data_IF_204866656027
#
_entry.id   IF_204866656027
#
_cell.length_a   1.000
_cell.length_b   1.000
_cell.length_c   1.000
_cell.angle_alpha   90.00
_cell.angle_beta   90.00
_cell.angle_gamma   90.00
#
_symmetry.space_group_name_H-M   'P 1'
#
loop_
_entity.id
_entity.type
_entity.pdbx_description
1 polymer ?
#
# COMPACT_ATOMS: atom_id res chain seq x y z
N UNK A 1 -32.46 -26.50 34.86
CA UNK A 1 -30.81 -26.56 33.97
C UNK A 1 -30.12 -25.19 34.19
N UNK A 2 -29.04 -25.01 34.69
CA UNK A 2 -28.43 -23.88 35.12
C UNK A 2 -28.21 -22.68 34.08
N UNK A 3 -28.24 -21.51 34.49
CA UNK A 3 -27.97 -20.57 33.65
C UNK A 3 -26.74 -20.46 32.23
N UNK A 4 -25.42 -21.28 33.39
CA UNK A 4 -24.33 -21.99 32.42
C UNK A 4 -24.64 -22.48 31.41
N UNK A 5 -25.50 -23.72 31.48
CA UNK A 5 -25.55 -24.48 30.38
C UNK A 5 -26.59 -23.92 29.04
N UNK A 6 -26.98 -23.52 29.08
CA UNK A 6 -28.06 -21.98 28.11
C UNK A 6 -26.81 -21.79 27.25
N UNK A 7 -26.03 -20.98 28.03
CA UNK A 7 -25.35 -19.99 27.40
C UNK A 7 -23.60 -21.00 26.89
N UNK A 8 -23.92 -22.30 26.97
CA UNK A 8 -22.84 -23.31 26.92
C UNK A 8 -23.58 -23.63 25.40
N UNK A 9 -24.88 -24.04 25.42
CA UNK A 9 -25.16 -24.89 24.22
C UNK A 9 -25.36 -23.30 23.21
N UNK A 10 -25.67 -22.12 23.56
CA UNK A 10 -25.93 -21.42 22.28
C UNK A 10 -24.59 -20.77 21.80
N UNK A 11 -23.45 -20.99 22.36
CA UNK A 11 -22.28 -20.73 22.06
C UNK A 11 -21.83 -21.76 21.00
N UNK A 12 -22.10 -23.08 21.04
CA UNK A 12 -21.91 -24.41 20.62
C UNK A 12 -22.64 -24.12 18.50
N UNK A 13 -23.86 -24.19 19.33
CA UNK A 13 -24.64 -23.72 18.16
C UNK A 13 -24.22 -22.79 17.37
N UNK A 14 -23.66 -21.11 17.78
CA UNK A 14 -23.20 -20.21 17.17
C UNK A 14 -21.74 -20.55 16.42
N UNK A 15 -21.44 -21.68 17.08
CA UNK A 15 -20.10 -22.32 16.71
C UNK A 15 -20.45 -22.92 15.57
N UNK A 16 -21.48 -23.67 15.09
CA UNK A 16 -22.05 -24.86 14.27
C UNK A 16 -22.56 -23.89 12.99
N UNK A 17 -22.77 -23.48 13.43
CA UNK A 17 -23.63 -22.18 12.48
C UNK A 17 -22.75 -21.72 11.65
N UNK A 18 -21.55 -20.98 12.13
CA UNK A 18 -20.20 -20.37 11.33
C UNK A 18 -19.32 -21.94 10.84
N UNK A 19 -19.73 -22.64 11.26
CA UNK A 19 -18.67 -24.61 10.72
C UNK A 19 -19.47 -24.62 9.58
N UNK A 20 -20.81 -24.50 9.14
CA UNK A 20 -21.85 -24.79 8.29
C UNK A 20 -21.86 -24.08 7.48
N UNK A 21 -21.61 -22.43 6.97
CA UNK A 21 -21.94 -21.71 6.41
C UNK A 21 -20.28 -21.64 5.53
N UNK A 22 -20.26 -21.49 4.20
CA UNK A 22 -19.28 -20.79 3.33
C UNK A 22 -18.63 -19.77 3.94
N UNK A 23 -19.86 -18.61 4.39
CA UNK A 23 -20.01 -16.83 4.71
C UNK A 23 -18.71 -17.05 6.35
N UNK A 24 -19.08 -18.35 7.33
CA UNK A 24 -18.36 -18.78 8.32
C UNK A 24 -16.95 -19.02 7.65
N UNK A 25 -16.93 -19.69 7.52
CA UNK A 25 -15.24 -20.17 6.66
C UNK A 25 -14.13 -19.06 6.17
N UNK A 26 -15.05 -18.36 5.45
CA UNK A 26 -14.60 -17.02 5.40
C UNK A 26 -13.92 -16.25 6.21
N UNK A 27 -14.98 -15.42 7.24
CA UNK A 27 -14.78 -15.24 8.58
C UNK A 27 -13.84 -16.04 9.48
N UNK A 28 -13.74 -17.16 9.88
CA UNK A 28 -12.90 -17.83 10.36
C UNK A 28 -11.48 -18.42 9.59
N UNK A 29 -11.14 -18.19 8.13
CA UNK A 29 -9.92 -17.86 8.16
C UNK A 29 -9.14 -16.86 7.88
N UNK A 30 -10.07 -15.74 7.73
CA UNK A 30 -10.04 -14.18 7.96
C UNK A 30 -8.97 -13.68 8.96
N UNK A 31 -10.35 -14.11 10.43
CA UNK A 31 -10.03 -13.94 11.45
C UNK A 31 -8.65 -14.80 12.02
N UNK A 32 -8.05 -15.63 11.05
CA UNK A 32 -7.24 -16.85 11.72
C UNK A 32 -6.04 -16.14 11.44
N UNK A 33 -6.14 -15.57 10.32
CA UNK A 33 -4.97 -15.03 9.56
C UNK A 33 -4.81 -13.80 10.18
N UNK A 34 -5.55 -12.57 10.74
CA UNK A 34 -5.37 -11.78 11.27
C UNK A 34 -5.06 -12.15 12.93
N UNK A 35 -5.09 -12.98 13.30
CA UNK A 35 -4.39 -13.88 14.60
C UNK A 35 -2.92 -14.48 14.20
N UNK A 36 -2.83 -14.47 13.12
CA UNK A 36 -1.78 -15.22 12.71
C UNK A 36 -0.59 -14.23 12.71
N UNK A 37 -1.08 -13.06 12.03
CA UNK A 37 -0.10 -11.49 12.07
C UNK A 37 0.68 -11.60 13.21
N UNK A 38 -0.19 -11.22 14.53
CA UNK A 38 0.58 -11.06 15.97
C UNK A 38 0.58 -9.61 16.14
N UNK A 39 1.69 -9.52 15.93
CA UNK A 39 3.01 -7.87 16.55
C UNK A 39 2.98 -7.40 15.12
N UNK A 40 3.27 -8.29 14.32
CA UNK A 40 3.59 -7.32 12.71
C UNK A 40 2.12 -6.66 11.70
N UNK A 41 1.36 -7.12 12.64
CA UNK A 41 -0.15 -6.44 11.84
C UNK A 41 0.05 -5.12 11.75
N UNK A 42 1.16 -4.15 12.38
CA UNK A 42 1.60 -2.99 12.36
C UNK A 42 2.19 -2.62 11.21
N UNK A 43 2.80 -3.82 10.25
CA UNK A 43 3.81 -3.41 9.26
C UNK A 43 2.47 -3.40 8.26
N UNK A 44 1.66 -4.44 8.11
CA UNK A 44 0.89 -4.32 6.98
C UNK A 44 -0.43 -2.82 6.98
N UNK A 45 -0.80 -2.69 8.27
CA UNK A 45 -1.87 -1.24 8.32
C UNK A 45 -0.84 -0.54 7.80
N UNK A 46 0.53 0.00 7.98
CA UNK A 46 1.24 0.73 7.67
C UNK A 46 0.99 0.84 5.92
N UNK A 47 1.08 -0.29 5.45
CA UNK A 47 1.15 -0.11 3.60
C UNK A 47 0.24 -0.38 3.56
N UNK A 48 -0.81 -0.61 4.10
CA UNK A 48 -2.63 -0.57 3.81
C UNK A 48 -3.00 1.01 3.82
N UNK A 49 -2.10 1.78 4.78
CA UNK A 49 -2.59 2.99 5.17
C UNK A 49 -2.16 3.99 3.72
N UNK A 50 -0.72 3.21 3.56
CA UNK A 50 0.23 4.34 2.13
C UNK A 50 -0.82 3.70 0.94
N UNK A 51 -1.64 2.81 0.55
CA UNK A 51 -1.92 2.38 -0.60
C UNK A 51 -3.36 2.80 -0.62
N UNK A 52 -4.40 3.70 0.67
CA UNK A 52 -5.50 3.89 0.59
C UNK A 52 -5.14 5.87 0.15
N UNK A 53 -4.05 5.99 0.83
CA UNK A 53 -3.42 7.62 0.89
C UNK A 53 -3.37 7.27 -0.82
N UNK A 54 -2.63 6.77 -1.60
CA UNK A 54 -2.13 7.10 -3.36
C UNK A 54 -3.48 6.97 -4.15
N UNK A 55 -4.92 6.18 -3.49
CA UNK A 55 -6.00 6.02 -3.51
C UNK A 55 -6.62 7.22 -3.75
N UNK A 56 -7.06 7.58 -2.97
CA UNK A 56 -7.19 9.02 -2.49
C UNK A 56 -6.85 9.77 -4.01
N UNK A 57 -5.21 9.85 -3.79
CA UNK A 57 -4.98 11.17 -4.66
C UNK A 57 -5.19 10.60 -6.09
N UNK A 58 -4.81 8.92 -6.28
CA UNK A 58 -5.69 8.62 -7.77
C UNK A 58 -6.96 9.00 -8.12
N UNK A 59 -7.46 8.89 -7.04
CA UNK A 59 -9.11 9.33 -7.59
C UNK A 59 -9.24 10.36 -7.89
N UNK A 60 -8.66 11.32 -7.32
CA UNK A 60 -8.50 13.09 -7.35
C UNK A 60 -8.17 12.98 -8.79
N UNK A 61 -6.57 12.73 -9.40
CA UNK A 61 -6.28 12.59 -10.06
C UNK A 61 -6.89 12.12 -11.81
N UNK A 62 -8.10 11.37 -11.48
CA UNK A 62 -8.45 10.12 -12.50
C UNK A 62 -10.00 10.66 -12.75
N UNK A 63 -10.43 11.93 -11.98
CA UNK A 63 -11.41 13.12 -11.62
C UNK A 63 -10.93 14.07 -12.57
N UNK A 64 -10.25 14.48 -12.49
CA UNK A 64 -9.52 15.67 -13.34
C UNK A 64 -9.19 15.04 -14.18
N UNK A 65 -8.95 14.40 -14.96
CA UNK A 65 -8.64 13.78 -16.35
C UNK A 65 -10.06 12.99 -17.21
N UNK A 66 -11.29 13.11 -16.15
CA UNK A 66 -12.42 12.49 -16.42
C UNK A 66 -12.51 11.34 -17.30
N UNK A 67 -11.37 10.39 -16.62
CA UNK A 67 -11.55 8.95 -16.57
C UNK A 67 -12.13 8.02 -15.81
N UNK A 68 -12.67 6.65 -16.00
CA UNK A 68 -13.39 6.06 -15.32
C UNK A 68 -12.73 5.86 -13.97
N UNK A 69 -13.44 6.04 -12.99
CA UNK A 69 -12.72 6.19 -11.49
C UNK A 69 -12.89 4.36 -10.52
N UNK A 70 -14.23 4.12 -11.55
CA UNK A 70 -14.33 2.39 -10.84
C UNK A 70 -12.64 1.92 -11.84
N UNK A 71 -12.64 1.98 -12.66
CA UNK A 71 -11.39 1.23 -13.64
C UNK A 71 -10.34 0.96 -13.07
N UNK A 72 -9.90 2.36 -12.34
CA UNK A 72 -8.87 2.71 -11.74
C UNK A 72 -8.67 2.01 -10.37
N UNK A 73 -9.61 2.26 -9.88
CA UNK A 73 -9.62 1.35 -8.51
C UNK A 73 -9.75 -0.47 -8.48
N UNK A 74 -10.24 -0.45 -9.47
CA UNK A 74 -10.53 -1.85 -9.48
C UNK A 74 -8.82 -2.51 -10.16
N UNK A 75 -8.32 -1.65 -10.66
CA UNK A 75 -7.16 -2.43 -11.39
C UNK A 75 -5.68 -1.77 -10.95
N UNK A 76 -5.53 -0.50 -10.44
CA UNK A 76 -4.33 -0.20 -9.61
C UNK A 76 -4.84 -0.28 -7.76
N UNK A 77 -5.37 -0.40 -7.33
CA UNK A 77 -5.76 -0.44 -5.89
C UNK A 77 -5.61 -1.63 -5.57
N UNK A 78 -6.64 -2.57 -5.95
CA UNK A 78 -7.02 -3.91 -6.13
C UNK A 78 -6.11 -4.94 -6.07
N UNK A 79 -5.11 -4.51 -7.13
CA UNK A 79 -3.41 -5.24 -7.39
C UNK A 79 -2.84 -5.11 -6.31
N UNK A 80 -2.62 -3.62 -5.85
CA UNK A 80 -1.49 -3.51 -4.93
C UNK A 80 -1.75 -4.16 -3.79
N UNK A 81 -2.98 -4.12 -3.40
CA UNK A 81 -3.59 -4.85 -1.85
C UNK A 81 -3.04 -6.24 -2.20
N UNK A 82 -3.39 -6.55 -2.85
CA UNK A 82 -2.88 -8.55 -3.13
C UNK A 82 -1.43 -8.38 -3.45
N UNK A 83 -1.07 -7.84 -4.04
CA UNK A 83 0.73 -7.92 -4.24
C UNK A 83 1.45 -7.52 -2.85
N UNK A 84 0.90 -6.68 -2.29
CA UNK A 84 1.72 -6.58 -1.30
C UNK A 84 1.38 -7.28 0.25
N UNK A 85 0.15 -7.16 0.43
CA UNK A 85 -0.27 -8.31 1.52
C UNK A 85 -0.02 -9.58 1.26
N UNK A 86 0.12 -10.01 -0.07
CA UNK A 86 0.59 -11.13 -0.38
C UNK A 86 1.78 -11.76 0.19
N UNK A 87 3.08 -10.79 -0.80
CA UNK A 87 4.73 -10.42 -0.52
C UNK A 87 4.97 -10.20 0.68
N UNK A 88 4.33 -9.42 1.66
CA UNK A 88 4.87 -9.50 2.64
C UNK A 88 3.95 -10.71 4.03
N UNK A 89 3.14 -10.91 3.47
CA UNK A 89 2.49 -12.49 4.35
C UNK A 89 4.06 -13.53 3.71
N UNK A 90 4.40 -13.67 2.76
CA UNK A 90 5.04 -15.04 2.38
C UNK A 90 6.84 -14.20 2.86
N UNK A 91 7.25 -13.34 3.03
CA UNK A 91 8.45 -12.82 3.73
C UNK A 91 7.97 -13.24 5.53
N UNK A 92 6.88 -13.23 5.83
CA UNK A 92 6.34 -12.94 7.24
C UNK A 92 6.20 -14.57 7.93
N UNK A 93 6.15 -15.37 6.28
CA UNK A 93 5.64 -16.97 6.96
C UNK A 93 7.47 -17.36 6.50
N UNK A 94 7.98 -16.93 5.94
CA UNK A 94 9.48 -17.20 5.72
C UNK A 94 10.70 -17.05 6.94
N UNK A 95 10.19 -15.86 7.29
CA UNK A 95 11.15 -15.14 8.82
C UNK A 95 10.73 -15.95 9.80
N UNK A 96 9.27 -16.42 10.05
CA UNK A 96 8.53 -17.41 11.06
C UNK A 96 9.55 -18.75 10.89
N UNK A 97 9.16 -19.39 9.79
CA UNK A 97 10.01 -20.36 9.51
C UNK A 97 11.59 -20.53 9.87
N UNK A 98 12.14 -19.49 9.33
CA UNK A 98 13.82 -19.13 9.81
C UNK A 98 13.97 -19.34 11.69
N UNK A 99 13.03 -19.08 12.49
CA UNK A 99 12.92 -19.05 13.89
C UNK A 99 13.39 -17.47 13.82
N UNK A 100 13.10 -16.42 12.88
CA UNK A 100 13.18 -15.09 13.74
C UNK A 100 12.03 -14.33 13.70
N UNK A 101 12.26 -14.01 15.25
CA UNK A 101 10.92 -13.36 15.98
C UNK A 101 10.87 -11.57 16.08
N UNK A 102 11.87 -11.44 15.12
CA UNK A 102 11.73 -9.66 15.54
C UNK A 102 11.11 -8.81 14.25
N UNK A 103 10.87 -9.74 13.33
CA UNK A 103 9.74 -8.80 12.51
C UNK A 103 10.19 -7.84 11.58
N UNK A 104 11.76 -8.15 11.20
CA UNK A 104 12.55 -7.09 10.75
C UNK A 104 12.31 -6.39 9.60
N UNK A 105 12.38 -8.20 8.95
CA UNK A 105 12.58 -8.20 7.42
C UNK A 105 11.05 -7.76 7.08
N UNK A 106 9.96 -8.09 7.48
CA UNK A 106 8.49 -7.66 7.35
C UNK A 106 8.67 -6.06 7.54
N UNK A 107 9.28 -5.35 8.60
CA UNK A 107 9.21 -4.03 8.72
C UNK A 107 9.70 -3.26 7.38
N UNK A 108 11.18 -3.79 7.43
CA UNK A 108 12.07 -3.10 6.31
C UNK A 108 11.09 -3.42 5.21
N UNK A 109 10.80 -4.58 3.98
CA UNK A 109 9.44 -4.60 3.21
C UNK A 109 8.20 -3.91 3.34
N UNK A 110 7.98 -3.18 4.67
CA UNK A 110 6.90 -2.55 4.77
C UNK A 110 7.05 -1.19 4.80
N UNK A 111 8.12 -0.56 4.98
CA UNK A 111 9.26 0.88 4.84
C UNK A 111 9.20 0.92 3.17
N UNK A 112 9.63 -0.21 2.62
CA UNK A 112 10.32 -0.12 1.13
C UNK A 112 8.86 0.28 -0.23
N UNK A 113 7.63 -0.87 0.84
CA UNK A 113 6.10 -0.17 -0.25
C UNK A 113 5.34 0.77 0.31
N UNK A 114 5.55 1.22 1.08
CA UNK A 114 5.08 2.99 1.73
C UNK A 114 5.99 3.37 1.12
N UNK A 115 7.20 3.62 1.10
CA UNK A 115 7.96 4.81 0.08
C UNK A 115 7.33 4.61 -1.24
N UNK A 116 7.30 3.44 -2.22
CA UNK A 116 6.68 2.97 -3.21
C UNK A 116 5.58 3.87 -3.60
N UNK A 117 4.60 3.74 -2.43
CA UNK A 117 3.11 4.32 -2.56
C UNK A 117 3.24 5.74 -2.49
N UNK A 118 3.75 6.30 -1.32
CA UNK A 118 4.48 7.66 -1.11
C UNK A 118 5.05 8.15 -2.88
N UNK A 119 5.60 7.43 -3.96
CA UNK A 119 6.23 8.35 -4.68
C UNK A 119 4.69 7.83 -5.93
N UNK A 120 3.97 6.95 -6.04
CA UNK A 120 2.93 6.96 -6.54
C UNK A 120 1.77 8.37 -6.38
N UNK A 121 1.98 8.16 -5.45
CA UNK A 121 0.59 9.41 -4.47
C UNK A 121 1.50 10.95 -5.15
N UNK A 122 2.97 11.45 -5.01
CA UNK A 122 3.49 12.11 -5.51
C UNK A 122 3.04 12.45 -6.99
N UNK A 123 3.33 11.44 -7.96
CA UNK A 123 3.27 11.66 -8.94
C UNK A 123 1.64 11.79 -9.60
N UNK A 124 0.25 11.24 -8.30
CA UNK A 124 -1.12 11.89 -8.83
C UNK A 124 -1.16 13.20 -8.67
N UNK A 125 -0.38 13.58 -7.24
CA UNK A 125 -0.88 14.90 -7.29
C UNK A 125 -0.21 15.96 -7.82
N UNK A 126 0.84 15.17 -8.91
CA UNK A 126 1.26 16.32 -9.56
C UNK A 126 0.65 16.60 -10.97
N UNK A 127 -0.17 15.77 -11.60
CA UNK A 127 -1.04 15.78 -12.32
C UNK A 127 -2.56 16.98 -12.00
N UNK A 128 -2.61 17.17 -10.65
CA UNK A 128 -3.81 17.57 -9.81
C UNK A 128 -2.95 18.95 -9.73
N UNK A 129 -1.80 18.95 -9.25
CA UNK A 129 -1.14 20.63 -9.09
C UNK A 129 0.03 20.63 -9.94
N UNK A 130 0.52 20.78 -10.78
CA UNK A 130 2.13 20.56 -11.71
C UNK A 130 3.36 21.26 -10.65
N UNK A 131 2.41 22.75 -10.02
CA UNK A 131 3.34 23.37 -9.28
C UNK A 131 3.60 23.01 -7.67
N UNK A 132 3.56 21.73 -7.25
CA UNK A 132 4.23 21.05 -6.43
C UNK A 132 5.77 20.97 -5.86
N UNK A 133 6.31 20.86 -4.78
CA UNK A 133 7.84 21.28 -4.52
C UNK A 133 8.43 19.66 -4.91
N UNK A 134 7.50 19.00 -5.11
CA UNK A 134 8.02 17.44 -5.48
C UNK A 134 8.92 17.57 -6.73
N UNK A 135 8.33 18.43 -7.69
CA UNK A 135 8.79 18.55 -9.10
C UNK A 135 9.68 19.62 -8.80
N UNK A 136 9.97 20.46 -8.07
CA UNK A 136 11.17 21.63 -7.70
C UNK A 136 12.74 20.73 -7.28
N UNK A 137 12.37 19.68 -6.53
CA UNK A 137 12.94 18.76 -6.11
C UNK A 137 13.84 17.70 -7.05
N UNK A 138 12.83 17.16 -7.82
CA UNK A 138 13.25 16.13 -9.08
C UNK A 138 13.86 16.93 -9.84
N UNK A 139 12.89 18.10 -10.17
CA UNK A 139 13.89 19.10 -10.93
C UNK A 139 15.14 19.13 -11.00
N UNK A 140 15.32 19.73 -9.84
CA UNK A 140 17.02 20.23 -9.13
C UNK A 140 17.84 19.08 -9.16
N UNK A 141 17.26 17.85 -8.90
CA UNK A 141 18.07 16.86 -9.19
C UNK A 141 18.20 16.24 -10.22
N UNK A 142 17.72 15.95 -11.42
CA UNK A 142 17.88 16.14 -12.97
C UNK A 142 19.02 17.05 -13.50
N UNK A 143 17.96 18.78 -13.37
CA UNK A 143 19.26 19.46 -13.28
C UNK A 143 21.10 19.05 -13.56
N UNK A 144 20.83 18.75 -11.87
CA UNK A 144 22.36 18.46 -11.16
C UNK A 144 22.92 17.30 -11.83
N UNK A 145 22.33 16.30 -12.24
CA UNK A 145 22.53 14.91 -12.83
C UNK A 145 23.14 15.23 -14.26
N UNK A 146 22.07 15.96 -15.29
CA UNK A 146 22.31 16.06 -16.60
C UNK A 146 23.35 17.48 -16.49
N UNK A 147 23.82 18.22 -15.65
CA UNK A 147 25.15 19.33 -15.65
C UNK A 147 26.08 18.42 -15.47
N UNK A 148 26.28 17.23 -14.62
CA UNK A 148 27.65 16.34 -14.69
C UNK A 148 27.18 15.65 -15.17
N UNK A 149 26.16 15.09 -15.90
CA UNK A 149 26.70 14.21 -17.19
C UNK A 149 27.04 15.31 -18.79
N UNK A 150 26.78 16.36 -18.55
CA UNK A 150 26.70 17.04 -20.06
C UNK A 150 28.07 18.26 -19.85
N UNK A 151 28.93 18.06 -18.49
CA UNK A 151 29.87 18.98 -18.17
C UNK A 151 29.35 20.41 -18.33
N UNK A 152 28.17 20.71 -18.38
CA UNK A 152 27.40 21.77 -18.60
C UNK A 152 26.69 22.85 -17.38
N UNK A 153 26.95 24.25 -17.44
CA UNK A 153 26.53 24.97 -16.50
C UNK A 153 25.60 24.79 -16.00
N UNK A 154 24.53 24.86 -14.66
CA UNK A 154 23.40 24.31 -14.09
C UNK A 154 22.23 25.47 -14.85
N UNK A 155 22.76 26.33 -15.17
CA UNK A 155 21.83 27.29 -15.88
C UNK A 155 21.28 26.62 -17.04
N UNK A 156 22.32 26.37 -17.93
CA UNK A 156 22.13 25.98 -19.85
C UNK A 156 21.22 24.84 -19.49
N UNK A 157 21.62 23.58 -18.42
CA UNK A 157 20.69 22.53 -17.99
C UNK A 157 19.57 22.99 -17.88
N UNK A 158 18.83 23.83 -17.08
CA UNK A 158 17.61 24.73 -16.67
C UNK A 158 17.09 25.04 -17.53
N UNK A 159 17.34 26.05 -18.85
CA UNK A 159 17.21 26.69 -20.28
C UNK A 159 16.27 25.21 -20.73
N UNK A 160 17.16 24.49 -20.86
CA UNK A 160 16.93 23.24 -21.77
C UNK A 160 15.42 22.16 -21.42
N UNK A 161 15.50 22.74 -20.01
CA UNK A 161 14.15 21.48 -19.43
C UNK A 161 13.09 22.99 -19.71
N UNK A 162 13.32 24.36 -19.44
CA UNK A 162 12.45 25.25 -19.47
C UNK A 162 11.94 25.32 -21.79
N UNK A 163 12.56 25.34 -21.86
CA UNK A 163 12.23 25.14 -23.91
C UNK A 163 11.33 23.64 -24.03
N UNK A 164 11.58 22.96 -23.79
CA UNK A 164 10.76 21.27 -23.50
C UNK A 164 9.53 21.33 -23.43
N UNK A 165 9.47 22.66 -22.85
CA UNK A 165 7.36 22.29 -22.22
C UNK A 165 6.95 23.35 -23.53
N UNK A 166 7.33 23.73 -24.69
CA UNK A 166 6.62 23.44 -25.83
C UNK A 166 6.53 22.77 -26.83
#
# INVERSE_FOLDING_TARGET
MTQLSIVFERILDSIQKVFSNLFGWIIALFSAYLAWLGNDSGSFLLVLIAIVWDMAWGIASAVKRHDFVLSYLLRETFCKIIVYIGAMSIVLLAERMLGLTSGLTVKIIAVIATSVELFSSAGNILIIKPDFVFVRFFGKYLVGEIADKMKISHDEARQILENSKH
#
